data_IF_727839652015
#
_entry.id   IF_727839652015
#
_cell.length_a   1.000
_cell.length_b   1.000
_cell.length_c   1.000
_cell.angle_alpha   90.00
_cell.angle_beta   90.00
_cell.angle_gamma   90.00
#
_symmetry.space_group_name_H-M   'P 1'
#
loop_
_entity.id
_entity.type
_entity.pdbx_description
1 polymer ?
#
# COMPACT_ATOMS: atom_id res chain seq x y z
N UNK A 1 -5.86 5.92 -4.08
CA UNK A 1 -6.31 5.97 -5.30
C UNK A 1 -5.58 5.07 -5.83
N UNK A 2 -5.71 3.56 -6.77
CA UNK A 2 -5.73 2.72 -7.54
C UNK A 2 -6.33 2.88 -9.00
N UNK A 3 -5.97 3.09 -9.68
CA UNK A 3 -6.68 2.55 -11.40
C UNK A 3 -6.51 1.90 -11.92
N UNK A 4 -7.00 0.79 -12.55
CA UNK A 4 -6.63 -0.16 -12.80
C UNK A 4 -7.45 -0.10 -14.58
N UNK A 5 -7.06 -0.05 -15.36
CA UNK A 5 -6.83 0.07 -17.21
C UNK A 5 -6.88 -1.52 -17.31
N UNK A 6 -8.27 -2.26 -18.03
CA UNK A 6 -8.13 -3.28 -18.71
C UNK A 6 -7.92 -3.02 -20.48
N UNK A 7 -6.84 -3.12 -20.85
CA UNK A 7 -6.46 -2.95 -22.42
C UNK A 7 -7.09 -3.24 -23.21
N UNK A 8 -7.48 -4.75 -23.02
CA UNK A 8 -8.19 -5.50 -24.29
C UNK A 8 -9.58 -4.59 -24.34
N UNK A 9 -10.56 -4.75 -22.93
CA UNK A 9 -11.79 -4.30 -23.29
C UNK A 9 -12.06 -2.58 -23.01
N UNK A 10 -11.14 -1.77 -22.77
CA UNK A 10 -10.85 -0.92 -22.42
C UNK A 10 -11.77 -0.44 -21.13
N UNK A 11 -11.88 -1.21 -20.07
CA UNK A 11 -12.51 -1.30 -18.92
C UNK A 11 -11.24 -0.23 -18.31
N UNK A 12 -12.12 0.72 -17.26
CA UNK A 12 -11.59 1.45 -16.10
C UNK A 12 -12.17 1.33 -15.25
N UNK A 13 -11.35 0.89 -13.63
CA UNK A 13 -11.99 1.12 -12.42
C UNK A 13 -11.02 1.85 -11.90
N UNK A 14 -12.04 2.73 -10.46
CA UNK A 14 -11.13 3.31 -9.99
C UNK A 14 -11.38 3.04 -8.59
N UNK A 15 -10.35 2.71 -7.54
CA UNK A 15 -10.40 1.94 -6.23
C UNK A 15 -9.64 3.12 -5.27
N UNK A 16 -10.73 3.46 -4.05
CA UNK A 16 -10.79 3.99 -3.60
C UNK A 16 -10.03 3.05 -2.43
N UNK A 17 -9.06 3.52 -1.76
CA UNK A 17 -8.39 3.25 -0.22
C UNK A 17 -9.84 4.17 0.79
N UNK A 18 -9.18 3.55 1.84
CA UNK A 18 -9.01 4.47 3.24
C UNK A 18 -8.82 5.79 2.68
N UNK A 19 -9.19 6.76 3.61
CA UNK A 19 -9.08 8.42 2.99
C UNK A 19 -9.06 9.02 1.83
N UNK A 20 -9.88 8.04 0.65
CA UNK A 20 -10.21 8.49 -0.78
C UNK A 20 -9.47 9.18 -1.47
N UNK A 21 -10.14 10.10 -2.46
CA UNK A 21 -9.47 11.24 -3.26
C UNK A 21 -7.42 11.58 -2.65
N UNK A 22 -6.63 12.02 -3.15
CA UNK A 22 -5.54 12.28 -2.84
C UNK A 22 -6.27 13.66 -2.58
N UNK A 23 -5.85 14.36 -0.85
CA UNK A 23 -6.45 15.45 -0.24
C UNK A 23 -4.93 16.18 -0.17
N UNK A 24 -4.66 17.73 -0.87
CA UNK A 24 -3.23 18.58 -0.58
C UNK A 24 -4.11 20.35 -0.42
N UNK A 25 -3.24 21.28 0.09
CA UNK A 25 -3.73 22.39 0.27
C UNK A 25 -1.98 22.99 -0.73
N UNK A 26 -2.56 24.36 -1.42
CA UNK A 26 -1.40 24.74 -2.38
C UNK A 26 -1.10 25.85 -1.14
N UNK A 27 0.16 25.58 -1.10
CA UNK A 27 1.03 26.87 -0.37
C UNK A 27 1.98 27.16 -1.12
N UNK A 28 2.87 28.40 -1.12
CA UNK A 28 3.85 29.03 -2.20
C UNK A 28 4.03 27.94 -3.42
N UNK A 29 2.90 27.73 -4.23
CA UNK A 29 3.62 26.72 -5.59
C UNK A 29 3.54 25.67 -4.92
N UNK A 30 3.35 25.39 -3.92
CA UNK A 30 3.54 23.86 -3.79
C UNK A 30 2.44 22.95 -3.23
N UNK A 31 2.34 21.51 -3.63
CA UNK A 31 0.92 20.94 -3.01
C UNK A 31 1.56 20.24 -1.51
N UNK A 32 1.03 21.11 -0.59
CA UNK A 32 1.21 20.25 0.44
C UNK A 32 0.19 19.38 0.91
N UNK A 33 0.38 17.94 1.26
CA UNK A 33 -0.25 16.82 1.27
C UNK A 33 -0.59 16.61 2.67
N UNK A 34 -2.50 16.74 2.85
CA UNK A 34 -3.15 16.61 4.03
C UNK A 34 -3.92 15.62 4.20
N UNK A 35 -4.00 15.34 3.23
CA UNK A 35 -5.16 13.62 3.65
C UNK A 35 -3.96 12.73 4.30
N UNK A 36 -3.90 11.39 3.42
CA UNK A 36 -3.65 10.25 4.07
C UNK A 36 -2.39 9.74 3.09
N UNK A 37 -1.06 9.15 3.64
CA UNK A 37 0.01 8.01 2.66
C UNK A 37 -1.36 7.40 2.19
N UNK A 38 -1.16 6.93 0.77
CA UNK A 38 -2.29 6.18 0.07
C UNK A 38 -1.10 4.87 -0.07
N UNK A 39 -1.63 4.58 -1.64
CA UNK A 39 -0.74 3.01 -2.36
C UNK A 39 0.55 3.37 -2.97
N UNK A 40 1.26 2.79 -2.08
CA UNK A 40 2.63 3.08 -2.39
C UNK A 40 3.67 2.09 -3.49
N UNK A 41 3.10 0.99 -3.75
CA UNK A 41 3.28 -0.31 -4.57
C UNK A 41 2.19 -0.80 -5.28
N UNK A 42 2.26 -1.54 -6.98
CA UNK A 42 1.54 -2.68 -7.24
C UNK A 42 2.02 -3.61 -8.03
N UNK A 43 1.23 -4.81 -7.72
CA UNK A 43 2.00 -5.59 -8.84
C UNK A 43 0.87 -6.43 -9.11
N UNK A 44 0.83 -6.36 -10.44
CA UNK A 44 -0.58 -7.48 -11.39
C UNK A 44 -0.09 -8.48 -11.67
N UNK A 45 -0.62 -9.72 -10.78
CA UNK A 45 -0.48 -11.15 -11.34
C UNK A 45 -1.42 -11.81 -12.20
N UNK A 46 -1.21 -12.71 -12.20
CA UNK A 46 -2.21 -14.01 -13.40
C UNK A 46 -3.54 -13.86 -12.91
N UNK A 47 -4.26 -13.97 -11.43
CA UNK A 47 -5.24 -13.82 -10.30
C UNK A 47 -5.90 -12.54 -9.63
N UNK A 48 -4.94 -11.77 -9.70
CA UNK A 48 -5.30 -10.60 -8.48
C UNK A 48 -4.36 -9.57 -8.70
N UNK A 49 -4.43 -8.21 -7.92
CA UNK A 49 -4.01 -6.94 -8.21
C UNK A 49 -3.52 -6.91 -6.94
N UNK A 50 -2.22 -6.87 -6.45
CA UNK A 50 -1.98 -6.61 -5.14
C UNK A 50 -1.21 -5.57 -4.55
N UNK A 51 -1.63 -4.31 -3.91
CA UNK A 51 -1.22 -3.19 -3.61
C UNK A 51 -0.83 -2.76 -2.26
N UNK A 52 0.40 -2.20 -1.80
CA UNK A 52 1.14 -1.57 -0.47
C UNK A 52 0.26 -0.80 -0.08
N UNK A 53 -0.46 -0.18 0.71
CA UNK A 53 -1.56 0.84 1.75
C UNK A 53 -0.31 1.49 3.13
N UNK A 54 -0.36 2.47 3.28
CA UNK A 54 -0.04 2.98 4.43
C UNK A 54 -0.95 3.41 5.03
N UNK A 55 -1.67 4.02 5.02
CA UNK A 55 -2.79 4.68 5.77
C UNK A 55 -2.49 5.30 6.70
N UNK A 56 -1.28 6.03 7.04
CA UNK A 56 -1.31 7.11 7.57
C UNK A 56 -1.23 8.59 7.86
N UNK A 57 -2.14 9.40 8.77
CA UNK A 57 -2.48 10.37 7.95
C UNK A 57 -1.41 11.08 8.11
N UNK A 58 -0.91 12.66 6.83
CA UNK A 58 0.08 13.48 7.29
C UNK A 58 0.00 14.53 8.39
N UNK A 59 -1.06 14.54 9.14
CA UNK A 59 -1.11 15.39 10.36
C UNK A 59 -0.33 14.95 11.51
N UNK A 60 -0.52 13.06 11.24
CA UNK A 60 -0.17 12.47 12.23
C UNK A 60 1.82 12.45 12.15
N UNK A 61 2.08 12.04 11.21
CA UNK A 61 3.50 12.58 10.90
C UNK A 61 3.91 13.72 11.25
N UNK A 62 3.50 14.88 10.59
CA UNK A 62 3.75 16.17 11.10
C UNK A 62 4.26 16.33 12.68
N UNK A 63 3.14 15.51 13.17
CA UNK A 63 3.42 16.00 14.89
C UNK A 63 3.83 15.32 15.54
N UNK A 64 4.16 13.78 15.17
CA UNK A 64 5.41 12.77 15.19
C UNK A 64 6.80 13.61 15.13
N UNK A 65 7.20 13.78 14.42
CA UNK A 65 8.36 15.13 13.41
C UNK A 65 8.56 16.35 14.41
N UNK A 66 7.18 16.83 14.68
CA UNK A 66 7.47 18.05 16.17
C UNK A 66 7.82 17.39 17.26
N UNK A 67 7.49 16.33 17.69
CA UNK A 67 7.42 15.77 18.97
C UNK A 67 9.09 14.89 18.72
N UNK A 68 9.87 15.55 18.06
CA UNK A 68 11.31 14.29 17.36
C UNK A 68 11.33 13.04 17.79
N UNK A 69 9.89 12.54 17.31
CA UNK A 69 9.25 11.10 17.07
C UNK A 69 10.09 10.05 15.58
N UNK A 70 10.73 9.29 15.76
CA UNK A 70 10.43 8.82 14.14
C UNK A 70 9.51 7.93 14.18
N UNK A 71 8.88 7.82 13.31
CA UNK A 71 8.31 6.63 13.10
C UNK A 71 8.39 5.92 12.12
N UNK A 72 8.11 4.38 11.96
CA UNK A 72 8.37 3.41 10.84
C UNK A 72 7.71 3.78 9.70
N UNK A 73 8.66 4.13 8.57
CA UNK A 73 8.32 4.20 7.17
C UNK A 73 7.82 3.34 6.26
N UNK A 74 6.91 2.89 5.28
CA UNK A 74 6.27 2.09 4.46
C UNK A 74 4.65 1.78 4.96
N UNK A 75 4.10 1.05 4.02
CA UNK A 75 2.93 0.61 3.94
C UNK A 75 3.07 -0.49 5.10
N UNK A 76 1.73 -0.55 6.08
CA UNK A 76 1.23 -1.79 6.71
C UNK A 76 0.43 -2.64 6.31
N UNK A 77 -0.33 -2.09 5.12
CA UNK A 77 -1.40 -3.03 4.66
C UNK A 77 -0.96 -3.87 3.17
N UNK A 78 -1.66 -4.99 3.06
CA UNK A 78 -1.01 -5.37 1.83
C UNK A 78 -3.04 -5.60 1.33
N UNK A 79 -3.65 -5.00 0.43
CA UNK A 79 -4.53 -5.26 -0.50
C UNK A 79 -4.42 -6.45 -1.59
N UNK A 80 -5.45 -6.76 -1.95
CA UNK A 80 -5.36 -7.74 -2.84
C UNK A 80 -7.46 -7.41 -3.41
N UNK A 81 -6.87 -7.57 -4.92
CA UNK A 81 -8.34 -6.95 -5.63
C UNK A 81 -8.41 -8.35 -6.72
N UNK A 82 -9.54 -8.91 -6.79
CA UNK A 82 -9.67 -9.27 -8.38
C UNK A 82 -8.82 -8.04 -9.78
N UNK A 83 -8.44 -8.95 -10.77
CA UNK A 83 -8.56 -8.43 -11.84
C UNK A 83 -9.41 -7.52 -12.47
N UNK A 84 -10.84 -7.23 -12.01
CA UNK A 84 -11.71 -5.99 -12.42
C UNK A 84 -11.60 -5.52 -10.95
N UNK A 85 -10.54 -5.39 -9.91
CA UNK A 85 -10.90 -4.41 -9.49
C UNK A 85 -11.96 -4.54 -7.79
N UNK A 86 -12.51 -5.84 -8.03
CA UNK A 86 -12.93 -6.03 -6.08
C UNK A 86 -12.26 -6.37 -5.24
N UNK A 87 -12.87 -6.03 -4.30
CA UNK A 87 -11.66 -6.39 -2.84
C UNK A 87 -11.50 -7.78 -2.55
N UNK A 88 -10.67 -8.45 -2.35
CA UNK A 88 -10.60 -9.93 -2.18
C UNK A 88 -10.21 -10.15 -0.62
N UNK A 89 -9.06 -9.51 -0.01
CA UNK A 89 -8.50 -9.51 0.70
C UNK A 89 -7.36 -8.53 1.10
N UNK A 90 -7.23 -8.37 2.18
CA UNK A 90 -6.34 -7.23 3.06
C UNK A 90 -5.64 -7.83 4.33
N UNK A 91 -4.61 -7.87 4.41
CA UNK A 91 -3.54 -8.25 4.72
C UNK A 91 -2.91 -7.29 5.82
N UNK A 92 -2.76 -7.47 6.96
CA UNK A 92 -1.96 -6.29 8.03
C UNK A 92 -0.83 -7.24 8.34
N UNK A 93 0.22 -6.66 7.68
CA UNK A 93 1.66 -6.93 8.21
C UNK A 93 2.09 -6.37 9.35
N UNK A 94 3.27 -7.51 9.81
CA UNK A 94 4.10 -7.11 11.18
C UNK A 94 4.94 -6.09 10.81
N UNK A 95 5.74 -5.74 9.80
CA UNK A 95 6.38 -5.14 9.05
C UNK A 95 5.33 -4.16 8.41
N UNK A 96 6.54 -2.64 8.06
CA UNK A 96 6.12 -2.06 7.44
C UNK A 96 7.15 -1.69 6.44
N UNK A 97 6.49 -2.03 5.07
CA UNK A 97 7.16 -2.36 3.80
C UNK A 97 6.84 -1.23 2.50
N UNK A 98 7.61 -1.11 1.76
CA UNK A 98 7.60 -0.22 0.24
C UNK A 98 7.33 -0.88 -0.68
N UNK A 99 8.11 -2.10 -1.36
CA UNK A 99 8.20 -2.84 -2.37
C UNK A 99 7.59 -4.13 -2.15
N UNK A 100 7.01 -4.59 -2.92
CA UNK A 100 6.58 -6.21 -3.01
C UNK A 100 6.86 -7.15 -4.34
N UNK A 101 7.51 -8.68 -3.83
CA UNK A 101 7.20 -9.41 -5.18
C UNK A 101 6.50 -10.60 -4.87
N UNK A 102 5.36 -10.33 -5.59
CA UNK A 102 4.37 -12.02 -5.47
C UNK A 102 4.82 -12.93 -6.13
N UNK A 103 4.73 -14.31 -5.79
CA UNK A 103 4.35 -15.38 -6.54
C UNK A 103 3.58 -16.24 -6.14
N UNK A 104 2.26 -16.43 -7.03
CA UNK A 104 1.08 -16.79 -6.99
C UNK A 104 0.96 -18.39 -6.69
N UNK A 105 2.42 -18.80 -7.73
CA UNK A 105 2.66 -20.41 -7.43
C UNK A 105 2.74 -20.90 -6.60
N UNK A 106 3.63 -19.97 -5.80
CA UNK A 106 4.24 -20.85 -4.25
C UNK A 106 2.81 -20.02 -3.25
N UNK A 107 2.05 -18.80 -3.57
CA UNK A 107 1.38 -18.62 -2.78
C UNK A 107 2.15 -18.01 -1.08
N UNK A 108 3.35 -16.71 -2.45
CA UNK A 108 4.23 -16.00 -0.95
C UNK A 108 4.48 -14.74 -2.03
N UNK A 109 5.01 -14.19 -1.01
CA UNK A 109 5.81 -12.11 -1.47
C UNK A 109 6.52 -11.96 -0.99
N UNK A 110 8.21 -11.69 -1.47
CA UNK A 110 9.51 -10.84 -0.27
C UNK A 110 8.36 -9.47 -0.90
N UNK A 111 8.88 -8.67 0.47
CA UNK A 111 8.71 -7.38 0.59
C UNK A 111 10.12 -6.49 0.98
N UNK A 112 10.49 -5.47 0.63
CA UNK A 112 11.00 -3.87 1.22
C UNK A 112 10.95 -3.76 2.36
N UNK A 113 11.56 -3.27 3.29
CA UNK A 113 11.70 -2.96 4.68
C UNK A 113 12.80 -2.17 5.05
N UNK A 114 12.40 -0.79 5.04
CA UNK A 114 13.78 0.67 4.75
C UNK A 114 14.01 0.77 6.13
N UNK A 115 12.99 0.16 7.08
CA UNK A 115 13.52 0.73 8.55
C UNK A 115 14.60 -0.35 8.97
N UNK A 116 15.44 -1.36 8.67
CA UNK A 116 16.27 -2.46 8.97
C UNK A 116 17.11 -2.02 8.01
N UNK A 117 18.64 -2.57 8.50
CA UNK A 117 19.94 -3.59 7.65
C UNK A 117 19.87 -4.92 6.66
N UNK A 118 18.75 -5.30 7.19
CA UNK A 118 17.88 -6.76 6.44
C UNK A 118 16.73 -6.15 6.22
N UNK A 119 16.89 -5.24 4.71
CA UNK A 119 15.28 -5.09 4.42
C UNK A 119 14.52 -6.26 3.48
N UNK A 120 14.47 -7.50 3.11
CA UNK A 120 14.17 -8.30 2.50
C UNK A 120 13.65 -9.15 3.42
N UNK A 121 12.11 -9.57 3.42
CA UNK A 121 11.29 -10.11 3.93
C UNK A 121 10.30 -11.12 3.23
N UNK A 122 10.20 -12.51 3.50
CA UNK A 122 9.59 -13.21 2.93
C UNK A 122 8.14 -13.73 3.76
N UNK A 123 6.95 -13.58 2.88
CA UNK A 123 5.55 -13.86 3.62
C UNK A 123 4.87 -14.89 2.89
N UNK A 124 4.39 -15.81 3.99
CA UNK A 124 2.95 -16.71 3.11
C UNK A 124 1.47 -16.27 3.11
N UNK A 125 0.95 -16.18 1.99
CA UNK A 125 -0.46 -16.06 2.02
C UNK A 125 -1.42 -16.60 3.05
N UNK A 126 -0.94 -17.91 3.65
CA UNK A 126 -1.83 -19.30 4.03
C UNK A 126 -1.29 -18.74 5.68
N UNK A 127 -0.39 -18.48 5.83
CA UNK A 127 0.51 -18.51 7.25
C UNK A 127 -0.51 -17.22 8.03
N UNK A 128 -1.21 -16.13 8.13
CA UNK A 128 -1.72 -14.89 8.49
C UNK A 128 -2.57 -15.80 9.36
N UNK A 129 -2.17 -15.63 10.57
CA UNK A 129 -2.59 -15.72 11.78
C UNK A 129 -4.17 -15.07 11.58
N UNK A 130 -5.40 -15.88 12.01
CA UNK A 130 -6.44 -15.86 11.90
C UNK A 130 -6.60 -15.18 13.53
N UNK A 131 -6.48 -14.13 13.81
CA UNK A 131 -6.70 -13.34 15.11
C UNK A 131 -8.20 -11.87 14.63
#
# INVERSE_FOLDING_TARGET
VLELWNLRDSTHVVLRGPGGEPEFRVSQGYGLPTGIMGFSDVQVGDSAVYAVFHGRAFRDIMQAAQQGETLPDGGKYLYVFSLRGEPLVRYELDHYVYGISVDERTGTFLATDVNRDEPIWKYNFHGGDRK
#
